data_IF_259207325275
#
_entry.id   IF_259207325275
#
_cell.length_a   1.000
_cell.length_b   1.000
_cell.length_c   1.000
_cell.angle_alpha   90.00
_cell.angle_beta   90.00
_cell.angle_gamma   90.00
#
_symmetry.space_group_name_H-M   'P 1'
#
loop_
_entity.id
_entity.type
_entity.pdbx_description
1 polymer ?
#
# COMPACT_ATOMS: atom_id res chain seq x y z
N UNK A 1 -7.92 4.25 4.22
CA UNK A 1 -7.76 2.99 4.92
C UNK A 1 -7.21 3.04 5.99
N UNK A 2 -6.63 2.52 7.04
CA UNK A 2 -6.01 2.66 8.24
C UNK A 2 -7.33 3.19 9.12
N UNK A 3 -8.75 3.81 8.98
CA UNK A 3 -9.62 4.50 9.94
C UNK A 3 -9.57 3.60 10.98
N UNK A 4 -9.71 2.22 11.01
CA UNK A 4 -9.65 1.08 12.31
C UNK A 4 -8.45 1.17 13.28
N UNK A 5 -7.86 1.56 12.56
CA UNK A 5 -5.85 1.14 13.45
C UNK A 5 -5.98 2.99 14.12
N UNK A 6 -6.92 3.78 13.55
CA UNK A 6 -6.13 5.52 14.07
C UNK A 6 -6.36 5.54 15.75
N UNK A 7 -8.28 4.87 15.81
CA UNK A 7 -8.24 5.06 17.41
C UNK A 7 -7.71 4.06 18.28
N UNK A 8 -7.05 3.16 17.55
CA UNK A 8 -6.57 2.08 18.81
C UNK A 8 -5.10 2.01 19.06
N UNK A 9 -4.47 2.77 18.07
CA UNK A 9 -3.03 3.66 18.12
C UNK A 9 -2.85 4.95 19.12
N UNK A 10 -4.11 5.71 18.97
CA UNK A 10 -4.36 6.67 19.88
C UNK A 10 -4.63 6.17 21.13
N UNK A 11 -4.45 5.42 21.67
CA UNK A 11 -5.37 4.85 23.05
C UNK A 11 -4.16 4.18 23.73
N UNK A 12 -2.94 3.54 22.52
CA UNK A 12 -1.67 3.45 22.96
C UNK A 12 -0.85 4.63 23.12
N UNK A 13 -1.23 5.94 22.85
CA UNK A 13 -0.48 7.18 22.88
C UNK A 13 0.63 7.26 21.71
N UNK A 14 0.26 6.48 20.53
CA UNK A 14 0.83 6.77 19.10
C UNK A 14 0.19 7.75 18.79
N UNK A 15 0.43 8.71 18.07
CA UNK A 15 0.44 9.99 16.86
C UNK A 15 0.62 9.06 15.80
N UNK A 16 -0.80 8.95 14.99
CA UNK A 16 -0.59 8.65 13.80
C UNK A 16 -0.95 9.44 13.16
N UNK A 17 -0.13 9.49 11.78
CA UNK A 17 -0.32 10.71 10.13
C UNK A 17 -1.01 9.79 9.05
N UNK A 18 -2.09 9.61 9.00
CA UNK A 18 -1.99 9.10 7.23
C UNK A 18 -1.75 10.18 6.47
N UNK A 19 -1.26 9.58 5.08
CA UNK A 19 -1.19 10.38 3.77
C UNK A 19 -1.98 9.79 3.02
N UNK A 20 -2.47 10.79 2.12
CA UNK A 20 -3.26 10.44 0.91
C UNK A 20 -2.08 10.74 -0.28
N UNK A 21 -1.60 9.68 -0.91
CA UNK A 21 -0.60 9.88 -2.02
C UNK A 21 -0.83 10.46 -2.89
N UNK A 22 0.04 11.30 -3.77
CA UNK A 22 -0.24 11.51 -5.33
C UNK A 22 -1.09 10.81 -5.91
N UNK A 23 -2.05 11.46 -6.32
CA UNK A 23 -3.08 10.56 -7.22
C UNK A 23 -4.33 9.94 -6.37
N UNK A 24 -4.15 9.72 -4.97
CA UNK A 24 -5.15 9.44 -4.35
C UNK A 24 -5.68 10.28 -3.26
N UNK A 25 -6.79 9.77 -2.82
CA UNK A 25 -7.64 10.68 -1.51
C UNK A 25 -8.13 12.02 -2.10
N UNK A 26 -7.73 13.28 -1.17
CA UNK A 26 -7.82 14.19 -1.05
C UNK A 26 -6.33 14.78 -1.67
N UNK A 27 -5.69 14.37 -2.63
CA UNK A 27 -4.29 14.47 -2.79
C UNK A 27 -4.74 15.15 -4.89
N UNK A 28 -3.87 15.90 -4.80
CA UNK A 28 -3.94 16.30 -6.38
C UNK A 28 -3.27 15.04 -7.43
N UNK A 29 -3.51 15.16 -8.59
CA UNK A 29 -3.38 14.02 -9.49
C UNK A 29 -2.26 14.21 -9.84
N UNK A 30 -1.10 13.20 -10.29
CA UNK A 30 -0.01 13.92 -10.76
C UNK A 30 -0.07 13.95 -12.61
N UNK A 31 0.92 14.88 -12.61
CA UNK A 31 0.72 15.10 -14.01
C UNK A 31 1.39 14.04 -15.52
N UNK A 32 2.42 13.25 -14.74
CA UNK A 32 3.21 11.69 -15.14
C UNK A 32 3.00 10.83 -14.06
N UNK A 33 3.02 9.34 -14.60
CA UNK A 33 3.05 8.36 -13.52
C UNK A 33 4.43 8.67 -12.30
N UNK A 34 4.02 8.54 -10.81
CA UNK A 34 5.26 8.64 -10.17
C UNK A 34 5.83 7.62 -10.31
N UNK A 35 7.10 7.03 -9.98
CA UNK A 35 8.20 6.31 -9.35
C UNK A 35 7.76 6.25 -8.10
N UNK A 36 8.30 4.56 -6.96
CA UNK A 36 8.09 4.94 -5.65
C UNK A 36 9.02 5.86 -5.06
N UNK A 37 9.80 6.31 -5.61
CA UNK A 37 10.55 7.64 -4.68
C UNK A 37 10.38 8.73 -4.51
N UNK A 38 9.41 8.98 -6.44
CA UNK A 38 8.06 10.05 -6.22
C UNK A 38 7.51 10.24 -5.17
N UNK A 39 6.81 9.12 -4.56
CA UNK A 39 5.57 8.77 -3.57
C UNK A 39 6.56 9.15 -2.24
N UNK A 40 7.99 8.42 -2.36
CA UNK A 40 8.33 8.85 -1.08
C UNK A 40 9.05 9.74 -0.78
N UNK A 41 9.55 10.48 -1.76
CA UNK A 41 9.88 12.32 -1.65
C UNK A 41 8.60 13.29 -1.27
N UNK A 42 7.37 12.76 -1.49
CA UNK A 42 5.54 13.49 -0.97
C UNK A 42 5.92 13.28 0.46
N UNK A 43 6.32 12.04 1.03
CA UNK A 43 5.65 11.92 2.29
C UNK A 43 7.19 12.50 3.15
N UNK A 44 8.12 12.53 2.66
CA UNK A 44 9.34 13.15 3.55
C UNK A 44 9.27 14.38 3.29
N UNK A 45 8.48 15.26 2.41
CA UNK A 45 8.39 16.61 2.78
C UNK A 45 7.38 16.75 3.86
N UNK A 46 6.26 16.13 3.91
CA UNK A 46 5.43 15.93 4.61
C UNK A 46 5.91 15.47 6.30
N UNK A 47 6.42 15.23 6.34
CA UNK A 47 7.46 14.97 7.28
C UNK A 47 7.81 15.95 8.10
N UNK A 48 8.53 16.48 7.36
CA UNK A 48 9.69 18.00 7.35
C UNK A 48 8.68 19.05 7.75
N UNK A 49 7.39 18.94 7.37
CA UNK A 49 6.82 20.20 7.41
C UNK A 49 6.29 20.06 8.43
N UNK A 50 5.77 19.17 9.15
CA UNK A 50 4.97 18.63 10.35
C UNK A 50 6.55 18.73 11.14
N UNK A 51 7.46 18.69 11.16
CA UNK A 51 8.86 18.94 11.91
C UNK A 51 9.44 18.29 12.66
N UNK A 52 8.75 17.10 11.93
CA UNK A 52 9.10 15.75 12.66
C UNK A 52 10.56 15.54 12.88
N UNK A 53 11.22 15.20 13.59
CA UNK A 53 12.80 14.88 13.29
C UNK A 53 12.79 13.38 13.62
N UNK A 54 11.88 12.57 14.22
CA UNK A 54 12.25 10.95 14.21
C UNK A 54 11.08 10.50 13.92
N UNK A 55 10.71 9.53 13.41
CA UNK A 55 8.97 8.69 12.92
C UNK A 55 9.31 7.23 12.80
N UNK A 56 8.57 6.36 12.98
CA UNK A 56 8.46 5.08 12.74
C UNK A 56 7.45 5.37 11.30
N UNK A 57 7.88 4.45 10.23
CA UNK A 57 6.88 4.12 8.88
C UNK A 57 6.22 3.12 8.69
N UNK A 58 5.00 2.91 8.88
CA UNK A 58 4.23 1.89 8.45
C UNK A 58 3.50 2.05 6.83
N UNK A 59 3.86 1.16 5.95
CA UNK A 59 3.34 1.24 4.45
C UNK A 59 2.52 -0.43 4.26
N UNK A 60 1.40 -0.49 3.70
CA UNK A 60 0.24 -1.43 2.72
C UNK A 60 0.51 -1.62 1.42
N UNK A 61 1.34 -2.80 1.23
CA UNK A 61 1.39 -3.19 -0.07
C UNK A 61 2.10 -2.44 -1.44
N UNK A 62 1.72 -1.10 -1.77
CA UNK A 62 2.56 -0.07 -2.17
C UNK A 62 3.64 0.99 -1.75
N UNK A 63 2.24 0.82 -0.61
CA UNK A 63 3.18 1.63 1.03
C UNK A 63 3.98 1.17 1.23
N UNK A 64 4.40 -0.25 1.50
CA UNK A 64 5.58 -1.14 2.14
C UNK A 64 6.29 -0.55 0.79
N UNK A 65 6.16 -0.64 -0.29
CA UNK A 65 7.61 -0.28 -1.30
C UNK A 65 8.03 1.22 -0.70
N UNK A 66 6.95 2.19 -0.43
CA UNK A 66 7.12 3.64 -0.28
C UNK A 66 8.01 3.76 1.27
N UNK A 67 7.60 2.95 2.10
CA UNK A 67 8.29 3.04 3.64
C UNK A 67 9.55 2.52 3.49
N UNK A 68 9.68 1.13 2.46
CA UNK A 68 11.51 0.66 2.06
C UNK A 68 12.12 1.93 1.79
N UNK A 69 11.41 2.75 0.85
CA UNK A 69 12.51 3.95 -0.12
C UNK A 69 12.82 4.94 1.08
N UNK A 70 11.82 5.58 1.86
CA UNK A 70 11.76 6.51 2.84
C UNK A 70 13.29 5.91 4.08
N UNK A 71 12.98 4.64 4.59
CA UNK A 71 13.79 4.24 5.33
C UNK A 71 15.28 4.49 4.53
N UNK A 72 15.43 4.26 3.05
CA UNK A 72 16.48 4.65 2.68
C UNK A 72 17.36 5.70 2.64
N UNK A 73 16.30 6.57 1.84
CA UNK A 73 16.51 7.81 1.72
C UNK A 73 16.78 8.81 3.07
N UNK A 74 16.46 8.54 4.35
CA UNK A 74 16.56 8.74 5.50
C UNK A 74 17.00 8.36 6.74
N UNK A 75 17.60 7.62 6.83
CA UNK A 75 17.82 6.76 8.05
C UNK A 75 17.88 7.39 9.10
N UNK A 76 18.20 8.52 9.05
CA UNK A 76 17.98 9.13 10.35
C UNK A 76 16.74 9.54 11.11
N UNK A 77 16.05 9.82 10.10
CA UNK A 77 14.97 10.09 10.35
C UNK A 77 13.63 9.09 10.52
N UNK A 78 14.08 7.98 10.11
CA UNK A 78 13.22 6.64 10.10
C UNK A 78 13.52 5.72 11.10
N UNK A 79 12.85 5.57 11.89
CA UNK A 79 13.53 4.69 13.17
C UNK A 79 13.45 3.58 13.14
N UNK A 80 12.09 3.20 12.65
CA UNK A 80 11.39 1.69 12.34
C UNK A 80 10.31 1.65 11.42
N UNK A 81 10.52 0.57 10.70
CA UNK A 81 9.40 0.18 9.95
C UNK A 81 8.63 -1.00 10.06
N UNK A 82 7.41 -1.17 9.33
CA UNK A 82 6.61 -1.69 9.32
C UNK A 82 6.23 -2.15 7.40
N UNK A 83 6.68 -3.41 7.38
CA UNK A 83 6.15 -3.91 5.81
C UNK A 83 4.55 -4.67 6.19
N UNK A 84 3.45 -4.22 5.67
CA UNK A 84 2.29 -4.81 5.54
C UNK A 84 2.21 -5.33 4.29
N UNK A 85 2.13 -6.70 3.75
CA UNK A 85 2.51 -7.25 2.76
C UNK A 85 3.14 -6.85 1.78
N UNK A 86 4.67 -6.61 1.68
CA UNK A 86 5.32 -6.24 0.78
C UNK A 86 5.37 -6.94 -0.34
N UNK A 87 4.94 -6.37 -1.74
CA UNK A 87 4.86 -6.94 -2.64
C UNK A 87 6.27 -7.34 -3.48
N UNK A 88 6.98 -8.21 -2.70
CA UNK A 88 7.94 -9.00 -3.19
C UNK A 88 8.19 -10.18 -4.38
N UNK A 89 8.14 -9.42 -5.98
CA UNK A 89 7.52 -10.38 -6.60
C UNK A 89 8.75 -10.40 -7.53
N UNK A 90 8.76 -11.84 -8.70
CA UNK A 90 9.82 -11.68 -9.42
C UNK A 90 9.57 -11.44 -10.61
N UNK A 91 10.01 -10.69 -11.53
CA UNK A 91 10.04 -10.38 -12.77
C UNK A 91 9.11 -10.96 -13.56
N UNK A 92 8.77 -12.20 -13.69
CA UNK A 92 7.88 -13.30 -14.30
C UNK A 92 6.38 -12.54 -13.86
N UNK A 93 6.05 -12.58 -12.30
CA UNK A 93 5.53 -12.35 -11.65
C UNK A 93 4.78 -10.97 -11.76
N UNK A 94 5.97 -10.03 -12.16
CA UNK A 94 5.69 -8.26 -11.92
C UNK A 94 4.78 -8.33 -13.41
N UNK A 95 5.64 -8.96 -14.23
CA UNK A 95 5.15 -8.94 -15.77
C UNK A 95 4.25 -8.90 -16.10
N UNK A 96 3.29 -10.36 -15.17
CA UNK A 96 1.62 -11.13 -15.51
C UNK A 96 0.84 -9.66 -14.86
N UNK A 97 1.71 -8.91 -13.67
CA UNK A 97 0.35 -8.01 -13.12
C UNK A 97 0.62 -6.72 -13.64
N UNK A 98 1.47 -6.15 -14.49
CA UNK A 98 1.24 -5.27 -15.36
C UNK A 98 0.61 -5.81 -16.32
N UNK A 99 0.71 -6.65 -17.34
CA UNK A 99 -0.56 -7.00 -18.30
C UNK A 99 -1.77 -7.14 -17.94
N UNK A 100 -2.17 -7.75 -16.77
CA UNK A 100 -3.30 -7.29 -16.13
C UNK A 100 -3.78 -6.14 -16.19
N UNK A 101 -2.83 -5.36 -15.46
CA UNK A 101 -3.61 -3.59 -15.22
C UNK A 101 -3.74 -3.18 -16.76
N UNK A 102 -2.99 -3.57 -17.39
CA UNK A 102 -3.05 -2.53 -18.87
C UNK A 102 -4.29 -3.25 -19.76
N UNK A 103 -4.77 -4.83 -19.59
CA UNK A 103 -5.66 -5.16 -19.95
C UNK A 103 -6.95 -4.95 -19.15
N UNK A 104 -7.18 -4.24 -17.95
CA UNK A 104 -7.95 -4.07 -16.87
C UNK A 104 -9.21 -2.89 -18.25
N UNK A 105 -10.48 -3.50 -17.79
CA UNK A 105 -11.50 -2.53 -18.34
C UNK A 105 -11.46 -1.12 -17.65
N UNK A 106 -11.24 -0.13 -18.28
CA UNK A 106 -11.29 1.39 -17.97
C UNK A 106 -12.90 1.74 -17.43
N UNK A 107 -13.22 2.24 -16.25
CA UNK A 107 -14.46 2.19 -15.74
C UNK A 107 -15.12 3.43 -16.80
N UNK A 108 -16.22 3.30 -17.29
CA UNK A 108 -16.66 3.90 -18.83
C UNK A 108 -18.12 4.14 -18.18
N UNK A 109 -18.28 5.36 -17.63
CA UNK A 109 -19.38 5.67 -17.24
C UNK A 109 -20.71 5.32 -18.21
N UNK A 110 -21.74 5.11 -17.74
CA UNK A 110 -22.93 4.00 -18.38
C UNK A 110 -24.02 5.20 -18.07
N UNK A 111 -25.36 5.31 -18.56
CA UNK A 111 -26.28 6.06 -18.60
C UNK A 111 -26.97 5.67 -17.46
N UNK A 112 -27.08 4.65 -17.50
CA UNK A 112 -27.76 3.60 -16.83
C UNK A 112 -27.44 2.83 -14.88
N UNK A 113 -26.41 3.51 -14.86
CA UNK A 113 -25.61 3.88 -13.60
C UNK A 113 -24.66 2.15 -13.74
N UNK A 114 -24.59 1.34 -14.27
CA UNK A 114 -24.37 -0.13 -14.69
C UNK A 114 -22.89 -0.37 -14.02
N UNK A 115 -22.11 0.97 -14.38
CA UNK A 115 -20.68 0.63 -14.33
C UNK A 115 -20.27 0.67 -12.66
N UNK A 116 -21.03 1.42 -11.71
CA UNK A 116 -21.15 1.42 -10.06
C UNK A 116 -21.24 0.18 -9.47
N UNK A 117 -22.09 -0.94 -10.55
CA UNK A 117 -21.96 -2.41 -9.88
C UNK A 117 -21.19 -3.20 -10.51
N UNK A 118 -20.45 -3.01 -11.35
CA UNK A 118 -19.75 -3.63 -11.95
C UNK A 118 -18.42 -3.08 -10.94
N UNK A 119 -17.75 -1.98 -10.86
CA UNK A 119 -17.03 -1.60 -9.76
C UNK A 119 -17.45 -2.21 -8.43
N UNK A 120 -18.04 -2.24 -8.01
CA UNK A 120 -18.64 -2.94 -7.05
C UNK A 120 -18.15 -4.34 -6.63
N UNK A 121 -18.93 -5.07 -7.78
CA UNK A 121 -18.54 -6.57 -8.15
C UNK A 121 -16.55 -6.91 -8.19
N UNK A 122 -16.05 -5.62 -8.48
CA UNK A 122 -14.93 -5.78 -9.04
C UNK A 122 -13.64 -5.41 -7.29
N UNK A 123 -14.65 -4.63 -6.80
CA UNK A 123 -14.20 -4.55 -5.76
C UNK A 123 -14.43 -5.78 -4.08
N UNK A 124 -15.31 -6.34 -4.65
CA UNK A 124 -15.77 -7.45 -3.59
C UNK A 124 -14.77 -8.70 -4.14
N UNK A 125 -14.43 -8.92 -5.45
CA UNK A 125 -13.26 -9.90 -5.91
C UNK A 125 -12.22 -10.12 -5.04
N UNK A 126 -11.75 -8.76 -5.01
CA UNK A 126 -10.42 -8.49 -3.75
C UNK A 126 -10.06 -8.98 -2.74
N UNK A 127 -11.61 -9.39 -1.86
CA UNK A 127 -11.68 -9.26 -0.23
C UNK A 127 -13.00 -10.50 -0.16
N UNK A 128 -13.02 -11.74 -0.88
CA UNK A 128 -13.66 -12.60 -0.19
C UNK A 128 -13.97 -13.14 1.11
N UNK A 129 -15.83 -12.60 1.44
CA UNK A 129 -15.84 -13.16 2.39
C UNK A 129 -15.79 -11.50 3.69
N UNK A 130 -15.01 -10.60 2.65
CA UNK A 130 -15.66 -9.77 3.79
C UNK A 130 -16.68 -8.89 3.99
N UNK A 131 -16.78 -8.65 5.62
CA UNK A 131 -18.30 -8.26 5.73
C UNK A 131 -18.45 -6.67 5.93
N UNK A 132 -17.22 -5.79 6.13
CA UNK A 132 -17.60 -4.55 6.41
C UNK A 132 -17.78 -3.57 4.93
N UNK A 133 -18.94 -3.44 4.64
CA UNK A 133 -19.41 -2.95 3.70
C UNK A 133 -19.21 -1.47 3.87
N UNK A 134 -18.88 -1.18 4.82
CA UNK A 134 -18.55 0.57 4.74
C UNK A 134 -17.17 0.68 4.14
N UNK A 135 -16.68 0.09 4.55
CA UNK A 135 -15.11 0.10 4.32
C UNK A 135 -15.28 -0.52 2.70
N UNK A 136 -15.87 -1.39 2.73
CA UNK A 136 -16.01 -1.50 0.78
C UNK A 136 -16.75 -0.56 0.24
N UNK A 137 -17.83 0.36 0.79
CA UNK A 137 -17.89 1.15 -0.22
C UNK A 137 -16.67 2.51 -0.13
N UNK A 138 -16.03 2.70 0.83
CA UNK A 138 -15.45 3.89 0.71
C UNK A 138 -14.09 3.09 0.04
N UNK A 139 -13.52 1.99 -0.65
CA UNK A 139 -13.16 1.27 -1.02
C UNK A 139 -13.15 1.85 -2.86
N UNK A 140 -14.48 1.49 -3.09
CA UNK A 140 -15.36 2.01 -4.48
C UNK A 140 -15.35 3.49 -4.34
N UNK A 141 -15.55 4.51 -3.67
CA UNK A 141 -15.36 5.80 -3.67
C UNK A 141 -13.92 6.02 -4.08
N UNK A 142 -12.71 5.72 -3.58
CA UNK A 142 -11.62 6.19 -3.69
C UNK A 142 -11.08 5.23 -5.34
N UNK A 143 -11.94 4.16 -5.80
CA UNK A 143 -11.19 3.75 -7.48
C UNK A 143 -11.79 4.74 -8.34
N UNK A 144 -13.01 5.41 -7.92
CA UNK A 144 -13.80 6.08 -8.81
C UNK A 144 -13.67 7.72 -8.81
N UNK A 145 -12.78 8.01 -7.78
CA UNK A 145 -12.25 9.33 -7.75
C UNK A 145 -10.63 9.16 -8.37
N UNK A 146 -9.76 8.21 -8.04
CA UNK A 146 -8.75 7.95 -8.71
C UNK A 146 -8.93 7.65 -10.67
N UNK A 147 -9.87 7.07 -10.81
CA UNK A 147 -10.49 7.27 -12.27
C UNK A 147 -9.40 6.36 -12.91
N UNK A 148 -8.74 6.96 -14.37
CA UNK A 148 -7.89 6.26 -14.89
C UNK A 148 -5.97 6.06 -14.01
N UNK A 149 -6.20 6.90 -13.16
CA UNK A 149 -5.03 6.77 -12.61
C UNK A 149 -5.05 5.91 -11.05
N UNK A 150 -5.99 4.79 -11.00
CA UNK A 150 -6.09 4.06 -10.25
C UNK A 150 -4.58 2.93 -10.09
N UNK A 151 -3.86 2.82 -11.00
CA UNK A 151 -2.83 1.90 -10.97
C UNK A 151 -1.69 2.35 -11.27
N UNK A 152 -1.74 3.79 -10.71
CA UNK A 152 -0.18 4.56 -11.05
C UNK A 152 0.42 3.86 -9.52
N UNK A 153 0.17 3.60 -8.52
CA UNK A 153 0.38 3.15 -7.40
C UNK A 153 0.92 1.76 -7.71
N UNK A 154 0.36 0.77 -8.21
CA UNK A 154 0.57 -0.58 -8.48
C UNK A 154 1.63 -0.62 -9.34
N UNK A 155 1.71 0.06 -10.76
CA UNK A 155 2.70 -0.06 -11.93
C UNK A 155 4.06 0.72 -11.03
N UNK A 156 3.88 1.83 -10.16
CA UNK A 156 5.11 2.25 -9.72
C UNK A 156 5.93 1.02 -9.11
N UNK A 157 5.08 0.29 -7.75
CA UNK A 157 5.40 -1.08 -6.88
C UNK A 157 5.97 -2.01 -7.92
N UNK A 158 5.67 -2.25 -9.13
CA UNK A 158 6.18 -3.42 -9.93
C UNK A 158 6.98 -2.91 -10.66
N UNK A 159 7.77 -1.67 -10.85
CA UNK A 159 8.77 -1.41 -11.82
C UNK A 159 10.27 -0.61 -10.10
N UNK A 160 9.28 -1.03 -9.14
CA UNK A 160 10.63 -0.92 -8.06
C UNK A 160 11.53 -2.13 -7.71
N UNK A 161 13.03 -2.17 -7.87
CA UNK A 161 13.79 -2.89 -7.14
C UNK A 161 13.58 -3.21 -5.69
N UNK A 162 12.34 -3.42 -5.37
CA UNK A 162 12.01 -3.70 -3.73
C UNK A 162 13.01 -4.77 -3.24
N UNK A 163 13.32 -5.84 -3.92
CA UNK A 163 14.33 -6.57 -3.39
C UNK A 163 15.76 -6.32 -2.70
N UNK A 164 16.60 -4.89 -3.69
CA UNK A 164 17.87 -4.26 -3.60
C UNK A 164 17.57 -3.55 -2.42
N UNK A 165 16.08 -3.01 -2.20
CA UNK A 165 15.97 -2.10 -1.16
C UNK A 165 16.26 -2.95 0.20
N UNK A 166 15.56 -3.94 0.33
CA UNK A 166 15.18 -4.67 1.69
C UNK A 166 16.67 -4.83 1.79
N UNK A 167 17.68 -5.44 1.15
CA UNK A 167 18.80 -5.47 1.85
C UNK A 167 19.79 -4.52 2.18
N UNK A 168 18.93 -3.56 2.36
CA UNK A 168 20.06 -2.11 2.29
C UNK A 168 19.49 -1.51 3.77
N UNK A 169 17.76 -2.09 3.71
CA UNK A 169 17.28 -1.38 4.91
C UNK A 169 18.20 -1.77 6.53
N UNK A 170 18.68 -0.82 7.03
CA UNK A 170 19.41 -1.52 8.66
C UNK A 170 18.50 -0.78 9.84
N UNK A 171 17.19 -0.53 9.57
CA UNK A 171 16.21 0.24 10.91
C UNK A 171 15.93 -1.09 11.42
N UNK A 172 15.63 -0.86 12.42
CA UNK A 172 14.18 -2.11 13.01
C UNK A 172 13.44 -2.33 12.46
N UNK A 173 13.12 -3.60 11.52
CA UNK A 173 11.98 -3.69 11.11
C UNK A 173 11.01 -4.84 10.93
N UNK A 174 9.76 -4.85 10.79
CA UNK A 174 8.88 -5.86 10.87
C UNK A 174 8.47 -6.28 9.44
N UNK A 175 8.28 -7.06 9.41
CA UNK A 175 7.19 -7.64 8.04
C UNK A 175 5.79 -8.16 8.50
N UNK A 176 4.56 -7.48 8.46
CA UNK A 176 3.50 -7.77 8.82
C UNK A 176 2.95 -8.42 7.76
N UNK A 177 1.90 -9.41 7.77
CA UNK A 177 0.95 -10.36 6.55
C UNK A 177 -0.06 -10.73 7.42
N UNK A 178 -0.71 -11.17 6.84
CA UNK A 178 -2.08 -11.94 6.96
C UNK A 178 -2.39 -13.38 5.83
N UNK A 179 -2.41 -14.48 6.00
CA UNK A 179 -2.78 -15.73 5.63
C UNK A 179 -3.49 -15.86 4.17
N UNK A 180 -4.73 -14.40 4.46
CA UNK A 180 -5.95 -14.13 3.58
C UNK A 180 -5.16 -13.17 2.23
N UNK A 181 -4.27 -12.67 2.52
CA UNK A 181 -3.71 -11.82 1.35
C UNK A 181 -3.37 -12.55 0.55
N UNK A 182 -3.69 -11.87 -0.81
CA UNK A 182 -3.34 -12.79 -2.20
C UNK A 182 -1.97 -12.30 -2.83
N UNK A 183 -1.05 -11.38 -1.98
CA UNK A 183 0.30 -11.50 -2.40
C UNK A 183 0.97 -12.16 -1.07
N UNK A 184 0.42 -12.67 -0.15
CA UNK A 184 0.89 -13.25 0.82
C UNK A 184 2.36 -14.56 0.36
N UNK A 185 2.38 -14.94 -0.46
CA UNK A 185 3.51 -15.56 -0.76
C UNK A 185 4.94 -14.72 -1.02
N UNK A 186 4.44 -13.47 -1.46
CA UNK A 186 5.67 -12.38 -1.26
C UNK A 186 6.09 -11.77 -0.29
N UNK A 187 5.11 -11.75 1.08
CA UNK A 187 5.82 -11.48 2.55
C UNK A 187 6.52 -12.67 2.58
N UNK A 188 6.52 -14.11 2.15
CA UNK A 188 7.09 -15.26 2.90
C UNK A 188 8.53 -15.34 2.04
N UNK A 189 8.60 -14.79 0.96
CA UNK A 189 9.57 -14.30 -0.01
C UNK A 189 10.26 -13.23 0.95
N UNK A 190 9.81 -12.20 1.20
CA UNK A 190 10.54 -11.69 1.72
C UNK A 190 11.20 -11.82 3.23
N UNK A 191 10.42 -12.29 3.78
CA UNK A 191 10.82 -12.97 5.46
C UNK A 191 12.21 -13.65 5.09
N UNK A 192 12.17 -14.72 3.77
CA UNK A 192 13.43 -15.50 3.33
C UNK A 192 14.80 -14.66 3.24
N UNK A 193 14.67 -13.09 2.66
CA UNK A 193 15.45 -13.02 2.37
C UNK A 193 16.07 -12.12 3.57
N UNK A 194 15.28 -11.82 4.39
CA UNK A 194 15.77 -10.89 5.73
C UNK A 194 14.95 -11.52 6.74
N UNK A 195 15.80 -12.42 7.86
CA UNK A 195 15.29 -13.70 8.13
C UNK A 195 15.47 -12.76 9.66
N UNK A 196 16.47 -11.73 9.21
CA UNK A 196 16.73 -10.75 10.74
C UNK A 196 15.46 -9.96 10.90
N UNK A 197 14.70 -9.54 10.28
CA UNK A 197 13.65 -8.64 10.18
C UNK A 197 12.19 -9.46 11.27
N UNK A 198 11.39 -8.93 11.88
CA UNK A 198 10.53 -9.50 12.68
C UNK A 198 9.32 -9.74 11.88
N UNK A 199 8.92 -10.97 11.71
CA UNK A 199 7.63 -11.60 10.84
C UNK A 199 6.70 -11.78 11.36
N UNK A 200 5.57 -11.33 11.40
CA UNK A 200 4.03 -11.04 12.36
C UNK A 200 3.14 -11.79 11.08
N UNK A 201 2.91 -13.02 11.57
CA UNK A 201 1.56 -12.94 11.03
C UNK A 201 0.34 -13.28 11.40
N UNK A 202 -0.53 -12.92 11.03
CA UNK A 202 -1.87 -12.80 11.06
C UNK A 202 -3.35 -14.04 10.75
N UNK A 203 -3.77 -14.51 11.20
CA UNK A 203 -4.54 -15.55 10.92
C UNK A 203 -5.90 -15.05 10.11
N UNK A 204 -6.51 -15.74 8.56
CA UNK A 204 -7.32 -15.15 8.32
C UNK A 204 -7.19 -13.82 7.72
N UNK A 205 -7.69 -12.90 7.51
CA UNK A 205 -7.87 -11.64 6.64
C UNK A 205 -8.09 -11.67 5.15
N UNK A 206 -8.29 -10.27 4.82
CA UNK A 206 -7.90 -10.71 2.77
C UNK A 206 -7.00 -9.63 2.77
N UNK A 207 -6.83 -9.08 1.20
CA UNK A 207 -6.08 -8.21 0.97
C UNK A 207 -5.91 -6.64 1.60
N UNK A 208 -7.47 -6.09 2.29
CA UNK A 208 -7.23 -4.76 2.90
C UNK A 208 -7.48 -5.21 4.79
N UNK A 209 -6.42 -5.84 5.26
CA UNK A 209 -6.47 -6.36 6.95
C UNK A 209 -6.65 -5.11 7.57
N UNK A 210 -6.28 -4.21 6.92
CA UNK A 210 -5.98 -3.16 7.57
C UNK A 210 -7.58 -1.62 7.99
N UNK A 211 -8.36 -3.01 7.04
CA UNK A 211 -9.73 -1.73 7.19
C UNK A 211 -10.51 -2.60 7.84
N UNK A 212 -10.38 -4.18 8.21
CA UNK A 212 -10.90 -5.21 8.74
C UNK A 212 -11.04 -5.33 10.61
#
# INVERSE_FOLDING_TARGET
MFQSVYPLLAKKGVMAIGVDTPGYGQSDVPKEQPTIHDYAECVMNIIKDLGLEKTAVLGHHTGACIAAELAIMKPDLITQVILNGPPLMTDEEKQVMIKAIEQAPVIVPQKDGSHFIDLWNKRIGFTPGWTNVEAMHRGVVQMLRADKNDFFGFQAAFEQDLHGLLLKIEQPTMILTNTGDDIYFAALRAKEIRPDFLFKELSGGTHDIVDE
#
